data_IF_588065447057
#
_entry.id   IF_588065447057
#
_cell.length_a   1.000
_cell.length_b   1.000
_cell.length_c   1.000
_cell.angle_alpha   90.00
_cell.angle_beta   90.00
_cell.angle_gamma   90.00
#
_symmetry.space_group_name_H-M   'P 1'
#
loop_
_entity.id
_entity.type
_entity.pdbx_description
1 polymer ?
#
# COMPACT_ATOMS: atom_id res chain seq x y z
N UNK A 1 -16.16 -30.01 -0.09
CA UNK A 1 -15.19 -29.21 -1.06
C UNK A 1 -15.59 -28.34 -2.34
N UNK A 2 -16.92 -27.53 -2.56
CA UNK A 2 -17.57 -26.75 -2.99
C UNK A 2 -17.20 -25.30 -2.15
N UNK A 3 -17.64 -25.61 -0.76
CA UNK A 3 -17.61 -24.19 -0.19
C UNK A 3 -16.40 -23.85 0.60
N UNK A 4 -15.08 -24.77 0.06
CA UNK A 4 -13.78 -24.34 0.65
C UNK A 4 -13.61 -23.52 -0.61
N UNK A 5 -13.88 -23.98 -1.96
CA UNK A 5 -13.15 -23.09 -3.20
C UNK A 5 -14.08 -21.64 -2.99
N UNK A 6 -14.96 -21.84 -2.39
CA UNK A 6 -16.06 -20.16 -2.87
C UNK A 6 -15.45 -19.18 -1.56
N UNK A 7 -14.69 -19.78 -0.38
CA UNK A 7 -14.43 -18.95 0.61
C UNK A 7 -12.69 -18.29 0.21
N UNK A 8 -11.84 -18.58 -0.73
CA UNK A 8 -10.68 -18.57 -0.82
C UNK A 8 -9.94 -17.83 -2.15
N UNK A 9 -10.99 -17.45 -3.14
CA UNK A 9 -11.10 -17.10 -4.03
C UNK A 9 -10.21 -15.09 -3.79
N UNK A 10 -10.95 -14.47 -2.81
CA UNK A 10 -10.54 -13.10 -2.35
C UNK A 10 -9.09 -13.18 -1.78
N UNK A 11 -8.50 -14.30 -1.12
CA UNK A 11 -7.18 -14.29 -0.75
C UNK A 11 -5.95 -14.68 -2.00
N UNK A 12 -7.32 -14.94 -3.21
CA UNK A 12 -5.85 -15.66 -4.18
C UNK A 12 -5.63 -14.84 -5.25
N UNK A 13 -6.81 -13.61 -4.96
CA UNK A 13 -6.95 -12.38 -6.19
C UNK A 13 -6.18 -11.43 -5.53
N UNK A 14 -5.71 -11.32 -3.96
CA UNK A 14 -4.86 -10.43 -3.89
C UNK A 14 -3.41 -10.71 -4.09
N UNK A 15 -3.30 -12.23 -3.76
CA UNK A 15 -2.07 -13.28 -3.90
C UNK A 15 -1.69 -12.67 -5.65
N UNK A 16 -2.25 -12.98 -6.33
CA UNK A 16 -2.43 -12.86 -7.83
C UNK A 16 -1.35 -11.52 -8.31
N UNK A 17 -2.50 -10.46 -7.99
CA UNK A 17 -2.47 -9.18 -7.93
C UNK A 17 -0.88 -8.43 -7.26
N UNK A 18 -0.67 -8.86 -6.35
CA UNK A 18 0.95 -8.60 -5.72
C UNK A 18 2.23 -9.48 -6.53
N UNK A 19 1.92 -10.45 -6.96
CA UNK A 19 2.74 -11.28 -7.77
C UNK A 19 2.71 -10.56 -9.02
N UNK A 20 1.84 -10.20 -9.68
CA UNK A 20 2.16 -9.30 -10.54
C UNK A 20 2.60 -8.17 -10.54
N UNK A 21 2.56 -7.64 -9.56
CA UNK A 21 3.29 -6.29 -9.16
C UNK A 21 4.66 -6.72 -8.91
N UNK A 22 5.20 -7.69 -8.24
CA UNK A 22 6.47 -7.85 -7.68
C UNK A 22 7.01 -8.08 -9.46
N UNK A 23 6.48 -8.97 -10.47
CA UNK A 23 6.82 -9.33 -11.68
C UNK A 23 7.03 -8.01 -12.29
N UNK A 24 6.42 -7.27 -12.59
CA UNK A 24 6.11 -5.85 -13.13
C UNK A 24 7.37 -5.29 -12.65
N UNK A 25 7.76 -4.95 -11.61
CA UNK A 25 8.44 -3.86 -11.11
C UNK A 25 10.07 -4.42 -10.77
N UNK A 26 10.68 -5.92 -10.69
CA UNK A 26 11.85 -6.63 -10.64
C UNK A 26 12.60 -6.75 -11.97
N UNK A 27 11.21 -7.39 -13.10
CA UNK A 27 11.59 -7.59 -14.47
C UNK A 27 11.99 -6.27 -15.72
N UNK A 28 10.56 -5.74 -16.04
CA UNK A 28 10.39 -5.24 -16.92
C UNK A 28 10.62 -3.35 -16.33
N UNK A 29 10.42 -2.80 -15.25
CA UNK A 29 10.48 -2.09 -14.42
C UNK A 29 12.00 -1.36 -13.63
N UNK A 30 12.80 -2.32 -13.78
CA UNK A 30 14.07 -2.11 -13.27
C UNK A 30 14.73 -1.23 -12.81
N UNK A 31 14.54 0.06 -13.55
CA UNK A 31 15.12 0.97 -13.96
C UNK A 31 14.47 1.81 -13.05
N UNK A 32 13.36 2.03 -13.22
CA UNK A 32 12.63 2.98 -12.28
C UNK A 32 12.56 2.70 -10.75
N UNK A 33 12.82 1.50 -10.26
CA UNK A 33 13.93 1.14 -9.00
C UNK A 33 14.82 1.68 -8.41
N UNK A 34 15.70 2.01 -9.58
CA UNK A 34 17.34 2.09 -9.50
C UNK A 34 17.12 3.37 -9.17
N UNK A 35 16.74 4.30 -10.09
CA UNK A 35 16.22 5.80 -10.62
C UNK A 35 15.72 6.38 -9.06
N UNK A 36 14.70 6.05 -8.29
CA UNK A 36 14.41 5.79 -7.10
C UNK A 36 15.41 6.22 -5.54
N UNK A 37 15.92 4.85 -5.73
CA UNK A 37 16.82 4.73 -5.22
C UNK A 37 18.45 5.97 -5.10
N UNK A 38 18.65 6.19 -6.22
CA UNK A 38 19.73 7.00 -5.91
C UNK A 38 19.47 8.98 -5.96
N UNK A 39 17.91 8.68 -6.37
CA UNK A 39 17.32 9.64 -6.16
C UNK A 39 16.79 10.30 -4.34
N UNK A 40 16.96 9.18 -3.74
CA UNK A 40 16.73 9.63 -1.98
C UNK A 40 17.37 8.90 -1.21
N UNK A 41 18.37 9.38 -0.70
CA UNK A 41 19.40 9.16 0.45
C UNK A 41 18.55 9.22 1.52
N UNK A 42 18.62 8.05 2.59
CA UNK A 42 18.51 7.59 3.70
C UNK A 42 19.59 7.63 4.73
N UNK A 43 19.39 8.53 5.81
CA UNK A 43 20.47 8.78 7.43
C UNK A 43 19.63 7.93 8.35
N UNK A 44 20.55 7.34 9.32
CA UNK A 44 20.38 6.35 10.45
C UNK A 44 21.00 7.44 11.66
N UNK A 45 20.56 8.46 11.64
CA UNK A 45 20.44 9.59 12.53
C UNK A 45 19.25 10.03 13.02
N UNK A 46 19.41 10.56 14.40
CA UNK A 46 18.38 10.81 15.61
C UNK A 46 17.79 12.35 15.01
N UNK A 47 19.33 13.67 14.65
CA UNK A 47 18.78 14.63 14.53
C UNK A 47 18.13 14.78 12.94
N UNK A 48 18.55 13.48 11.84
CA UNK A 48 17.89 13.61 10.58
C UNK A 48 16.16 12.80 10.85
N UNK A 49 15.96 12.29 12.18
CA UNK A 49 14.62 11.72 12.16
C UNK A 49 13.69 12.89 12.84
N UNK A 50 14.21 13.89 13.33
CA UNK A 50 13.60 15.17 14.60
C UNK A 50 13.15 16.31 13.25
N UNK A 51 14.28 15.89 12.14
CA UNK A 51 14.32 17.41 11.08
C UNK A 51 13.33 16.90 10.01
N UNK A 52 13.01 15.82 10.03
CA UNK A 52 11.89 15.04 9.34
C UNK A 52 10.67 15.22 9.77
N UNK A 53 10.53 14.74 11.29
CA UNK A 53 9.30 14.63 11.35
C UNK A 53 8.82 16.04 11.98
N UNK A 54 9.09 17.04 12.16
CA UNK A 54 8.74 18.29 12.44
C UNK A 54 7.59 18.63 10.99
N UNK A 55 8.31 18.49 10.01
CA UNK A 55 7.45 18.63 8.60
C UNK A 55 6.24 18.06 8.07
N UNK A 56 5.53 18.52 7.73
CA UNK A 56 3.41 18.10 7.31
C UNK A 56 4.39 16.92 6.15
N UNK A 57 3.84 15.83 6.76
CA UNK A 57 3.85 13.80 5.72
C UNK A 57 5.65 13.45 6.53
N UNK A 58 6.26 14.49 6.98
CA UNK A 58 7.38 14.16 7.33
C UNK A 58 7.72 12.63 7.69
N UNK A 59 7.00 12.22 8.83
CA UNK A 59 6.74 10.99 9.01
C UNK A 59 6.70 9.89 8.18
N UNK A 60 6.04 10.00 6.46
CA UNK A 60 5.66 9.19 5.61
C UNK A 60 6.63 9.09 4.67
N UNK A 61 7.68 10.12 4.49
CA UNK A 61 8.94 10.74 4.27
C UNK A 61 9.95 9.62 4.43
N UNK A 62 10.17 10.10 5.85
CA UNK A 62 11.03 8.84 6.44
C UNK A 62 11.02 7.47 6.69
N UNK A 63 9.62 6.71 6.61
CA UNK A 63 9.27 5.60 6.31
C UNK A 63 9.86 5.56 4.65
N UNK A 64 9.23 6.23 4.11
CA UNK A 64 9.50 5.60 2.31
C UNK A 64 10.77 5.94 1.97
N UNK A 65 11.94 7.14 2.55
CA UNK A 65 13.16 6.86 2.30
C UNK A 65 13.79 5.93 3.21
N UNK A 66 13.59 5.05 4.06
CA UNK A 66 14.12 4.03 4.40
C UNK A 66 13.47 2.86 3.61
N UNK A 67 12.20 2.22 3.06
CA UNK A 67 11.93 1.77 2.29
C UNK A 67 12.38 1.73 1.24
N UNK A 68 12.84 2.28 0.15
CA UNK A 68 13.55 2.86 -0.82
C UNK A 68 15.00 2.56 -0.70
N UNK A 69 15.75 2.06 0.35
CA UNK A 69 17.17 1.36 0.41
C UNK A 69 17.01 0.49 -0.24
N UNK A 70 15.94 -0.38 0.27
CA UNK A 70 15.39 -1.57 -0.60
C UNK A 70 15.51 -1.73 -1.80
N UNK A 71 15.34 -0.85 -2.83
CA UNK A 71 15.42 -1.06 -4.16
C UNK A 71 16.48 -1.14 -4.75
N UNK A 72 18.01 -1.29 -3.91
CA UNK A 72 18.84 -1.63 -4.73
C UNK A 72 18.68 -3.28 -4.83
N UNK A 73 17.82 -4.18 -4.47
CA UNK A 73 17.54 -4.98 -4.76
C UNK A 73 16.05 -5.90 -5.50
N UNK A 74 15.78 -5.49 -6.92
CA UNK A 74 14.45 -5.27 -7.59
C UNK A 74 13.61 -6.00 -6.92
N UNK A 75 13.99 -7.44 -6.34
CA UNK A 75 12.90 -8.37 -5.97
C UNK A 75 12.70 -7.78 -4.25
N UNK A 76 13.06 -7.52 -4.26
CA UNK A 76 12.52 -6.51 -2.62
C UNK A 76 12.14 -5.75 -3.04
N UNK A 77 12.76 -4.26 -3.50
CA UNK A 77 11.80 -3.52 -4.20
C UNK A 77 10.64 -3.67 -4.43
N UNK A 78 9.88 -4.43 -5.54
CA UNK A 78 8.85 -4.85 -5.81
C UNK A 78 8.11 -5.59 -5.12
N UNK A 79 8.61 -6.33 -4.20
CA UNK A 79 7.97 -6.96 -2.74
C UNK A 79 7.27 -5.85 -1.72
N UNK A 80 8.15 -4.73 -1.80
CA UNK A 80 7.81 -3.84 -0.64
C UNK A 80 6.19 -2.59 -1.28
N UNK A 81 6.70 -2.47 -2.75
CA UNK A 81 5.33 -1.95 -3.65
C UNK A 81 3.98 -2.70 -3.03
N UNK A 82 4.44 -3.98 -3.68
CA UNK A 82 3.46 -4.80 -3.68
C UNK A 82 2.50 -4.85 -2.30
N UNK A 83 3.42 -4.99 -0.92
CA UNK A 83 3.18 -4.99 0.14
C UNK A 83 2.11 -3.61 0.25
N UNK A 84 2.55 -2.75 0.16
CA UNK A 84 1.80 -1.51 0.20
C UNK A 84 0.18 -1.30 -0.87
N UNK A 85 0.24 -1.68 -2.33
CA UNK A 85 -0.46 -1.73 -2.70
C UNK A 85 -1.63 -2.96 -2.05
N UNK A 86 -1.18 -3.91 -2.12
CA UNK A 86 -2.02 -5.10 -1.02
C UNK A 86 -2.65 -4.51 0.07
N UNK A 87 -1.65 -3.48 0.81
CA UNK A 87 -2.23 -2.84 1.92
C UNK A 87 -3.34 -1.91 1.55
N UNK A 88 -3.28 -1.24 0.78
CA UNK A 88 -4.00 -0.18 0.35
C UNK A 88 -5.79 -0.83 0.18
N UNK A 89 -5.28 -2.12 -0.86
CA UNK A 89 -6.20 -2.84 -1.23
C UNK A 89 -7.22 -3.46 -0.14
N UNK A 90 -6.41 -3.82 1.01
CA UNK A 90 -7.00 -4.79 2.00
C UNK A 90 -8.18 -3.52 3.15
N UNK A 91 -7.04 -2.62 3.26
CA UNK A 91 -7.88 -1.13 3.73
C UNK A 91 -9.24 -0.61 3.25
N UNK A 92 -8.73 -0.95 1.69
CA UNK A 92 -10.37 0.17 0.78
C UNK A 92 -10.91 -1.27 0.91
N UNK A 93 -11.35 -2.30 0.84
CA UNK A 93 -12.16 -3.68 1.16
C UNK A 93 -12.36 -3.51 2.93
N UNK A 94 -11.84 -3.15 3.39
CA UNK A 94 -11.96 -2.93 4.67
C UNK A 94 -13.16 -1.74 5.06
N UNK A 95 -12.78 -0.63 4.67
CA UNK A 95 -13.56 0.22 4.54
C UNK A 95 -14.89 -0.07 3.63
N UNK A 96 -15.01 -0.47 2.95
CA UNK A 96 -16.26 -0.50 1.78
C UNK A 96 -17.05 -1.82 2.57
N UNK A 97 -16.65 -2.55 3.12
CA UNK A 97 -17.54 -3.62 4.31
C UNK A 97 -17.85 -2.77 5.52
N UNK A 98 -17.12 -1.76 5.66
CA UNK A 98 -18.30 -1.08 7.22
C UNK A 98 -19.06 -0.18 6.61
N UNK A 99 -18.97 0.70 5.30
CA UNK A 99 -20.40 1.53 4.95
C UNK A 99 -21.33 0.41 3.94
N UNK A 100 -21.51 -0.96 4.49
CA UNK A 100 -22.27 -1.68 3.88
C UNK A 100 -22.55 -2.49 2.60
N UNK A 101 -21.37 -2.45 2.10
CA UNK A 101 -21.20 -2.99 0.55
C UNK A 101 -20.86 -4.80 0.75
N UNK A 102 -21.91 -4.94 -0.36
CA UNK A 102 -22.07 -6.92 -0.47
C UNK A 102 -20.91 -6.99 -0.48
N UNK A 103 -20.66 -8.47 -0.09
CA UNK A 103 -19.13 -9.25 0.21
C UNK A 103 -19.19 -9.89 -1.46
N UNK A 104 -20.00 -9.34 -2.70
CA UNK A 104 -20.05 -9.83 -4.03
C UNK A 104 -18.88 -9.59 -4.57
N UNK A 105 -18.60 -10.69 -6.11
CA UNK A 105 -17.61 -10.29 -6.70
C UNK A 105 -17.23 -9.04 -7.63
N UNK A 106 -18.00 -8.36 -8.00
CA UNK A 106 -18.12 -6.90 -8.17
C UNK A 106 -17.47 -5.64 -7.06
N UNK A 107 -18.29 -5.75 -6.06
CA UNK A 107 -17.78 -5.23 -5.11
C UNK A 107 -16.47 -5.54 -4.54
N UNK A 108 -15.55 -6.71 -4.51
CA UNK A 108 -14.34 -6.83 -4.01
C UNK A 108 -13.36 -6.28 -5.35
N UNK A 109 -13.99 -6.55 -6.67
CA UNK A 109 -13.21 -6.13 -7.79
C UNK A 109 -13.06 -4.28 -7.54
N UNK A 110 -13.94 -3.45 -6.99
CA UNK A 110 -13.94 -2.61 -6.87
C UNK A 110 -12.65 -1.79 -5.96
N UNK A 111 -12.65 -2.71 -5.03
CA UNK A 111 -11.47 -2.02 -3.79
C UNK A 111 -9.84 -2.51 -4.48
N UNK A 112 -10.02 -2.50 -5.54
CA UNK A 112 -8.39 -2.95 -6.23
C UNK A 112 -8.29 -1.34 -6.92
N UNK A 113 -9.38 -0.94 -7.37
CA UNK A 113 -9.54 0.52 -8.51
C UNK A 113 -8.30 1.15 -7.17
N UNK A 114 -8.29 1.85 -6.21
CA UNK A 114 -7.22 2.68 -5.69
C UNK A 114 -5.62 2.56 -6.22
N UNK A 115 -5.58 0.74 -5.84
CA UNK A 115 -4.41 0.23 -5.66
C UNK A 115 -3.96 0.23 -7.55
N UNK A 116 -4.71 -0.03 -8.11
CA UNK A 116 -4.01 0.10 -9.52
C UNK A 116 -4.08 1.53 -10.47
N UNK A 117 -4.97 2.07 -10.03
CA UNK A 117 -4.48 3.70 -10.47
C UNK A 117 -3.26 3.81 -9.45
N UNK A 118 -2.80 3.97 -8.44
CA UNK A 118 -1.33 4.96 -8.14
C UNK A 118 -0.22 3.42 -8.84
N UNK A 119 -0.97 2.19 -8.83
CA UNK A 119 0.76 1.09 -9.73
C UNK A 119 0.51 1.89 -10.92
N UNK A 120 -0.13 2.43 -11.60
CA UNK A 120 0.14 3.41 -12.73
C UNK A 120 0.92 4.65 -12.49
N UNK A 121 0.37 5.33 -11.64
CA UNK A 121 0.65 6.63 -11.17
C UNK A 121 2.41 6.54 -10.44
N UNK A 122 2.55 5.58 -10.06
CA UNK A 122 3.81 4.77 -9.47
C UNK A 122 4.79 4.84 -10.83
N UNK A 123 4.55 4.13 -11.97
CA UNK A 123 4.81 4.71 -13.20
C UNK A 123 5.69 6.35 -13.71
N UNK A 124 5.11 7.30 -12.98
CA UNK A 124 5.69 8.37 -13.29
C UNK A 124 6.63 8.50 -12.11
N UNK A 125 7.95 8.85 -12.69
CA UNK A 125 9.50 8.94 -11.61
C UNK A 125 9.24 10.29 -10.48
N UNK A 126 8.76 10.95 -11.06
CA UNK A 126 8.32 12.23 -10.06
C UNK A 126 6.99 11.62 -8.68
N UNK A 127 6.18 10.58 -8.91
CA UNK A 127 5.72 10.36 -7.88
C UNK A 127 6.75 9.35 -6.64
N UNK A 128 6.67 10.03 -5.81
CA UNK A 128 7.58 9.42 -4.60
C UNK A 128 7.16 8.27 -4.03
N UNK A 129 7.77 7.13 -3.20
CA UNK A 129 6.90 6.70 -2.51
C UNK A 129 6.34 6.85 -0.98
N UNK A 130 6.74 7.85 -0.63
CA UNK A 130 6.20 8.97 0.77
C UNK A 130 4.51 9.11 0.15
N UNK A 131 4.54 9.51 -1.13
CA UNK A 131 3.06 9.46 -1.43
C UNK A 131 1.98 8.10 -0.96
N UNK A 132 2.33 6.88 -1.49
CA UNK A 132 1.68 6.01 -1.15
C UNK A 132 1.96 5.11 -0.03
N UNK A 133 2.87 5.68 1.28
CA UNK A 133 2.93 5.60 2.25
C UNK A 133 2.25 6.34 3.39
N UNK A 134 2.38 7.65 2.93
CA UNK A 134 1.10 8.56 3.38
C UNK A 134 -0.57 8.13 3.18
N UNK A 135 -1.19 7.87 1.94
CA UNK A 135 -2.14 7.29 1.39
C UNK A 135 -2.33 6.14 2.15
N UNK A 136 -1.50 5.32 2.30
CA UNK A 136 -1.87 3.86 2.92
C UNK A 136 -2.48 3.74 4.64
N UNK A 137 -1.32 5.16 5.21
CA UNK A 137 -1.63 5.41 6.52
C UNK A 137 -2.75 5.79 6.93
N UNK A 138 -3.32 6.97 6.03
CA UNK A 138 -4.48 7.68 6.18
C UNK A 138 -6.13 6.41 5.77
N UNK A 139 -5.55 5.80 4.61
CA UNK A 139 -6.45 4.63 4.72
C UNK A 139 -6.79 3.68 5.81
N UNK A 140 -5.20 3.30 6.47
CA UNK A 140 -5.46 2.38 7.75
C UNK A 140 -6.20 3.12 9.07
N UNK A 141 -5.84 4.35 9.20
CA UNK A 141 -6.11 5.06 10.29
C UNK A 141 -7.55 5.05 10.00
N UNK A 142 -8.49 5.77 8.92
CA UNK A 142 -9.96 5.54 8.37
C UNK A 142 -10.26 4.52 8.35
N UNK A 143 -9.72 3.49 8.51
CA UNK A 143 -10.63 1.80 8.38
C UNK A 143 -10.18 1.78 10.40
N UNK A 144 -9.19 2.06 11.29
CA UNK A 144 -9.61 1.92 12.47
C UNK A 144 -10.13 2.33 13.09
N UNK A 145 -10.30 3.90 13.03
CA UNK A 145 -11.59 4.86 13.27
C UNK A 145 -12.77 4.35 13.20
N UNK A 146 -13.01 4.02 12.06
CA UNK A 146 -14.04 3.93 11.85
C UNK A 146 -14.95 2.52 12.56
N UNK A 147 -13.67 1.49 12.79
CA UNK A 147 -13.84 -0.01 13.11
C UNK A 147 -14.14 0.27 14.88
N UNK A 148 -13.73 1.27 15.76
CA UNK A 148 -14.03 1.89 17.01
C UNK A 148 -14.92 2.55 17.18
N UNK A 149 -15.58 3.50 16.14
CA UNK A 149 -16.79 4.60 16.35
C UNK A 149 -17.71 2.94 16.65
N UNK A 150 -17.97 2.36 15.41
CA UNK A 150 -18.91 1.09 14.79
C UNK A 150 -19.16 0.92 16.42
N UNK A 151 -18.14 0.21 17.06
CA UNK A 151 -18.14 -0.79 18.27
C UNK A 151 -18.58 0.08 19.20
N UNK A 152 -18.45 1.39 19.69
CA UNK A 152 -19.02 2.34 20.98
C UNK A 152 -20.09 2.50 20.31
N UNK A 153 -20.92 3.10 18.99
CA UNK A 153 -22.65 3.32 18.83
C UNK A 153 -22.87 1.85 19.19
N UNK A 154 -22.55 0.79 19.25
CA UNK A 154 -22.83 -0.65 19.43
C UNK A 154 -23.27 -1.01 20.51
N UNK A 155 -22.26 -0.18 21.77
CA UNK A 155 -22.09 -0.16 23.11
C UNK A 155 -23.38 0.30 24.62
N UNK A 156 -23.70 1.61 23.06
CA UNK A 156 -25.11 2.55 23.71
C UNK A 156 -26.42 2.17 23.01
#
# INVERSE_FOLDING_TARGET
>A
MKNLMIKSWKPLLSLLFGVAVVVFWSVPYMSGLCFQEQYQMFLFDIGYFLERIVLPGGLADYISEFLVQFYYMPVLGGTIIALLLMGIQATSWGLMKQYGMKSDFPGYLLSFVPSIVLWCAMGDQNLLLSFVVALSGALLMGWIHNRFHNRLVKVV
#
